data_IF_859035679971
#
_entry.id   IF_859035679971
#
_cell.length_a   1.000
_cell.length_b   1.000
_cell.length_c   1.000
_cell.angle_alpha   90.00
_cell.angle_beta   90.00
_cell.angle_gamma   90.00
#
_symmetry.space_group_name_H-M   'P 1'
#
loop_
_entity.id
_entity.type
_entity.pdbx_description
1 polymer ?
#
# COMPACT_ATOMS: atom_id res chain seq x y z
N UNK A 1 -71.48 9.02 13.06
CA UNK A 1 -70.76 8.13 12.22
C UNK A 1 -68.97 8.91 12.27
N UNK A 2 -68.39 7.94 13.12
CA UNK A 2 -66.96 8.87 14.11
C UNK A 2 -65.97 8.22 13.26
N UNK A 3 -65.19 9.39 12.19
CA UNK A 3 -64.00 8.95 11.58
C UNK A 3 -63.34 8.93 12.35
N UNK A 4 -62.44 7.60 12.64
CA UNK A 4 -60.80 7.26 12.91
C UNK A 4 -60.42 8.49 11.95
N UNK A 5 -59.51 9.02 12.71
CA UNK A 5 -58.02 9.88 11.36
C UNK A 5 -57.23 8.99 11.57
N UNK A 6 -56.39 7.95 10.98
CA UNK A 6 -55.72 7.38 11.22
C UNK A 6 -54.19 7.94 11.16
N UNK A 7 -53.64 8.75 12.26
CA UNK A 7 -52.47 9.49 12.61
C UNK A 7 -51.58 8.41 12.30
N UNK A 8 -50.84 8.36 10.92
CA UNK A 8 -49.24 7.66 10.11
C UNK A 8 -48.38 8.48 10.94
N UNK A 9 -47.99 8.56 11.71
CA UNK A 9 -46.87 8.44 12.78
C UNK A 9 -45.76 8.58 11.72
N UNK A 10 -45.20 9.20 10.93
CA UNK A 10 -43.69 9.28 10.38
C UNK A 10 -42.59 9.25 11.32
N UNK A 11 -42.64 7.76 11.30
CA UNK A 11 -41.48 7.04 11.79
C UNK A 11 -39.98 7.52 11.29
N UNK A 12 -39.55 8.14 11.82
CA UNK A 12 -38.59 8.75 11.73
C UNK A 12 -37.46 8.15 11.55
N UNK A 13 -36.92 7.95 10.01
CA UNK A 13 -35.58 6.99 10.32
C UNK A 13 -34.54 6.79 10.91
N UNK A 14 -34.52 6.62 12.07
CA UNK A 14 -33.97 7.08 13.39
C UNK A 14 -32.97 5.85 13.79
N UNK A 15 -32.43 4.94 13.11
CA UNK A 15 -31.16 3.94 13.01
C UNK A 15 -30.58 3.80 11.65
N UNK A 16 -28.96 4.46 12.17
CA UNK A 16 -28.46 4.08 10.47
C UNK A 16 -27.73 2.97 10.97
N UNK A 17 -27.39 2.05 9.86
CA UNK A 17 -26.69 0.45 10.54
C UNK A 17 -25.24 0.98 10.40
N UNK A 18 -24.78 1.48 11.22
CA UNK A 18 -23.28 1.47 11.54
C UNK A 18 -22.58 0.68 11.19
N UNK A 19 -22.44 -0.95 11.83
CA UNK A 19 -22.12 -2.23 11.78
C UNK A 19 -21.22 -1.91 10.46
N UNK A 20 -22.00 -2.11 9.24
CA UNK A 20 -21.66 -1.94 7.74
C UNK A 20 -20.53 -0.90 7.58
N UNK A 21 -21.01 -0.05 8.04
CA UNK A 21 -20.31 1.35 7.98
C UNK A 21 -19.25 0.99 8.46
N UNK A 22 -18.84 0.81 9.70
CA UNK A 22 -17.77 0.52 10.22
C UNK A 22 -16.58 -0.42 9.95
N UNK A 23 -17.48 -1.41 9.14
CA UNK A 23 -16.56 -2.34 8.43
C UNK A 23 -15.81 -1.77 6.64
N UNK A 24 -16.81 -0.79 6.33
CA UNK A 24 -16.13 -0.09 5.22
C UNK A 24 -15.30 0.40 5.92
N UNK A 25 -15.25 1.35 6.94
CA UNK A 25 -13.83 2.31 7.46
C UNK A 25 -12.81 1.43 7.29
N UNK A 26 -13.00 0.50 8.31
CA UNK A 26 -11.79 -0.63 9.25
C UNK A 26 -11.01 -1.02 7.48
N UNK A 27 -11.45 -1.32 6.38
CA UNK A 27 -11.51 -2.03 5.12
C UNK A 27 -10.30 -0.78 4.35
N UNK A 28 -10.96 0.19 4.57
CA UNK A 28 -10.41 1.36 3.97
C UNK A 28 -9.02 2.00 4.49
N UNK A 29 -8.71 1.90 5.88
CA UNK A 29 -8.04 1.75 6.87
C UNK A 29 -6.55 0.86 6.60
N UNK A 30 -6.84 -0.77 6.37
CA UNK A 30 -6.24 -1.62 6.10
C UNK A 30 -5.61 -1.39 4.76
N UNK A 31 -6.38 -0.72 4.05
CA UNK A 31 -5.88 -0.62 2.37
C UNK A 31 -4.78 0.75 2.43
N UNK A 32 -4.87 1.73 3.58
CA UNK A 32 -3.98 2.95 3.84
C UNK A 32 -2.57 2.08 4.33
N UNK A 33 -3.01 1.17 5.78
CA UNK A 33 -1.78 0.57 6.51
C UNK A 33 -1.00 -0.32 5.10
N UNK A 34 -1.28 -1.19 4.42
CA UNK A 34 -0.64 -1.40 3.12
C UNK A 34 -0.25 -0.96 2.62
N UNK A 35 -1.09 -0.11 1.43
CA UNK A 35 -0.06 0.66 0.39
C UNK A 35 1.22 1.77 1.12
N UNK A 36 0.90 2.10 2.19
CA UNK A 36 2.08 3.39 2.67
C UNK A 36 3.50 2.98 2.87
N UNK A 37 4.06 2.12 3.51
CA UNK A 37 5.28 1.05 3.31
C UNK A 37 5.82 0.54 1.62
N UNK A 38 4.70 0.09 0.50
CA UNK A 38 5.31 -0.39 -0.90
C UNK A 38 6.26 1.32 -1.17
N UNK A 39 5.32 2.63 -0.53
CA UNK A 39 6.41 3.40 -1.76
C UNK A 39 7.75 4.13 -1.09
N UNK A 40 8.69 2.81 -0.08
CA UNK A 40 9.73 3.30 0.30
C UNK A 40 10.85 2.08 -0.26
N UNK A 41 10.43 1.65 -1.73
CA UNK A 41 11.79 1.02 -2.17
C UNK A 41 12.64 2.14 -3.04
N UNK A 42 13.18 3.03 -2.43
CA UNK A 42 13.90 4.06 -3.41
C UNK A 42 15.46 3.87 -2.95
N UNK A 43 16.39 3.44 -3.37
CA UNK A 43 17.66 3.21 -3.25
C UNK A 43 17.93 4.31 -3.67
N UNK A 44 19.03 5.65 -3.17
CA UNK A 44 19.56 6.48 -3.15
C UNK A 44 21.17 6.01 -3.90
N UNK A 45 20.90 5.91 -5.28
CA UNK A 45 21.47 5.63 -6.53
C UNK A 45 22.87 7.22 -6.51
N UNK A 46 24.11 7.13 -6.21
CA UNK A 46 24.84 8.03 -6.97
C UNK A 46 25.62 7.64 -8.06
N UNK A 47 25.25 8.31 -9.25
CA UNK A 47 25.45 8.18 -10.42
C UNK A 47 27.17 8.88 -10.36
N UNK A 48 28.61 7.84 -10.77
CA UNK A 48 29.79 8.58 -11.05
C UNK A 48 29.46 9.47 -12.14
N UNK A 49 30.32 10.56 -11.89
CA UNK A 49 30.41 11.50 -13.08
C UNK A 49 31.58 11.42 -14.02
N UNK A 50 32.17 11.12 -15.08
CA UNK A 50 33.15 11.03 -15.83
C UNK A 50 34.50 11.62 -15.49
N UNK A 51 35.08 11.19 -14.59
CA UNK A 51 35.73 12.47 -13.86
C UNK A 51 37.66 12.08 -13.71
N UNK A 52 36.80 10.72 -12.88
CA UNK A 52 38.24 9.98 -12.14
C UNK A 52 38.87 8.90 -13.09
N UNK A 53 39.77 8.60 -13.80
CA UNK A 53 40.19 7.33 -14.52
C UNK A 53 39.86 6.01 -13.07
N UNK A 54 39.15 5.54 -13.08
CA UNK A 54 38.78 4.03 -12.44
C UNK A 54 39.43 3.38 -12.51
N UNK A 55 40.66 3.25 -10.77
CA UNK A 55 41.21 2.44 -10.91
C UNK A 55 41.15 1.02 -11.24
N UNK A 56 42.19 0.49 -11.59
CA UNK A 56 41.95 -0.98 -12.02
C UNK A 56 41.32 -1.81 -11.60
N UNK A 57 39.91 -2.30 -11.43
CA UNK A 57 39.64 -2.99 -10.87
C UNK A 57 39.85 -4.48 -10.85
N UNK A 58 40.34 -5.19 -9.58
CA UNK A 58 40.65 -6.34 -9.22
C UNK A 58 40.06 -7.56 -9.82
N UNK A 59 39.83 -8.17 -10.84
CA UNK A 59 38.99 -9.20 -11.07
C UNK A 59 38.58 -10.56 -10.40
N UNK A 60 39.47 -11.00 -9.47
CA UNK A 60 39.45 -11.61 -8.22
C UNK A 60 38.73 -11.29 -7.01
N UNK A 61 38.17 -9.18 -6.98
CA UNK A 61 37.50 -8.89 -6.20
C UNK A 61 35.92 -8.64 -6.63
N UNK A 62 36.23 -8.67 -8.05
CA UNK A 62 34.70 -8.72 -8.38
C UNK A 62 33.76 -10.37 -8.04
N UNK A 63 32.59 -9.73 -7.43
CA UNK A 63 31.13 -10.85 -7.42
C UNK A 63 30.31 -10.48 -7.52
N UNK A 64 30.08 -11.14 -8.94
CA UNK A 64 28.90 -11.21 -9.42
C UNK A 64 27.17 -11.76 -8.72
N UNK A 65 26.37 -11.22 -8.53
CA UNK A 65 24.82 -11.67 -8.40
C UNK A 65 24.08 -11.19 -9.30
N UNK A 66 23.69 -12.37 -9.70
CA UNK A 66 21.99 -12.40 -10.56
C UNK A 66 20.66 -12.50 -9.58
N UNK A 67 20.00 -11.67 -9.89
CA UNK A 67 18.52 -11.79 -9.34
C UNK A 67 17.55 -12.19 -10.62
N UNK A 68 16.79 -13.12 -9.98
CA UNK A 68 15.37 -13.50 -11.08
C UNK A 68 14.22 -12.83 -10.32
N UNK A 69 13.19 -13.00 -11.52
CA UNK A 69 11.89 -12.09 -11.27
C UNK A 69 10.64 -13.01 -9.87
N UNK A 70 11.45 -13.88 -10.18
CA UNK A 70 10.59 -15.44 -8.42
C UNK A 70 11.92 -14.63 -6.82
N UNK A 71 12.52 -13.71 -7.27
CA UNK A 71 13.36 -13.23 -5.74
C UNK A 71 14.82 -13.95 -5.63
N UNK A 72 15.08 -14.92 -6.33
CA UNK A 72 16.06 -16.13 -6.07
C UNK A 72 17.42 -15.25 -6.60
N UNK A 73 18.20 -15.20 -5.58
CA UNK A 73 19.61 -14.38 -5.81
C UNK A 73 20.18 -15.71 -5.37
N UNK A 74 21.35 -15.14 -6.90
CA UNK A 74 22.16 -16.17 -7.48
C UNK A 74 23.42 -15.67 -7.01
N UNK A 75 25.05 -15.93 -6.22
CA UNK A 75 26.04 -15.99 -6.34
C UNK A 75 26.97 -16.80 -7.87
N UNK A 76 27.47 -15.50 -8.92
CA UNK A 76 28.44 -16.37 -9.88
C UNK A 76 30.08 -16.06 -9.34
#
# INVERSE_FOLDING_TARGET
MRRFSDRHTLQTLTEINVTPLLDLAFVLLIIFIITTPLMENSVNLVVPTSGEATQSVNPSQVQTISIDKDDIMRLN
#
